data_IF_686466218897
#
_entry.id   IF_686466218897
#
_cell.length_a   1.000
_cell.length_b   1.000
_cell.length_c   1.000
_cell.angle_alpha   90.00
_cell.angle_beta   90.00
_cell.angle_gamma   90.00
#
_symmetry.space_group_name_H-M   'P 1'
#
loop_
_entity.id
_entity.type
_entity.pdbx_description
1 polymer ?
#
# COMPACT_ATOMS: atom_id res chain seq x y z
N UNK A 1 -53.02 -15.01 16.99
CA UNK A 1 -53.10 -16.39 15.91
C UNK A 1 -51.37 -16.20 15.70
N UNK A 2 -50.87 -17.01 15.83
CA UNK A 2 -49.54 -17.40 15.45
C UNK A 2 -48.45 -16.64 14.88
N UNK A 3 -47.45 -16.80 16.52
CA UNK A 3 -45.96 -16.55 15.81
C UNK A 3 -45.48 -17.55 15.09
N UNK A 4 -45.21 -17.78 13.95
CA UNK A 4 -44.41 -19.07 13.40
C UNK A 4 -43.07 -18.23 13.15
N UNK A 5 -42.13 -19.35 13.80
CA UNK A 5 -40.33 -19.78 14.05
C UNK A 5 -39.88 -19.01 12.87
N UNK A 6 -38.86 -18.07 12.72
CA UNK A 6 -37.88 -17.92 11.86
C UNK A 6 -36.42 -18.30 12.26
N UNK A 7 -36.50 -19.55 11.92
CA UNK A 7 -34.99 -20.06 12.39
C UNK A 7 -33.66 -19.46 11.87
N UNK A 8 -33.52 -18.69 12.60
CA UNK A 8 -31.94 -17.88 12.54
C UNK A 8 -31.34 -18.05 13.29
N UNK A 9 -31.46 -18.47 15.14
CA UNK A 9 -30.59 -18.73 16.04
C UNK A 9 -30.05 -19.76 15.58
N UNK A 10 -30.02 -20.84 15.07
CA UNK A 10 -29.00 -22.50 15.29
C UNK A 10 -28.38 -22.84 13.92
N UNK A 11 -28.18 -21.37 13.03
CA UNK A 11 -27.19 -21.22 12.01
C UNK A 11 -25.65 -21.19 13.00
N UNK A 12 -25.06 -20.68 13.68
CA UNK A 12 -23.86 -20.36 14.31
C UNK A 12 -23.08 -21.67 15.32
N UNK A 13 -23.78 -22.56 15.35
CA UNK A 13 -23.08 -24.01 16.11
C UNK A 13 -23.12 -24.44 15.08
N UNK A 14 -22.57 -24.51 13.72
CA UNK A 14 -21.51 -25.33 13.08
C UNK A 14 -19.99 -26.13 13.69
N UNK A 15 -19.97 -26.95 14.04
CA UNK A 15 -19.19 -27.39 14.84
C UNK A 15 -18.00 -27.30 13.51
N UNK A 16 -17.08 -26.27 14.03
CA UNK A 16 -15.70 -25.83 13.31
C UNK A 16 -15.02 -27.35 13.20
N UNK A 17 -15.56 -28.34 11.64
CA UNK A 17 -14.69 -29.27 11.44
C UNK A 17 -13.31 -28.70 11.60
N UNK A 18 -12.14 -29.66 12.58
CA UNK A 18 -11.35 -29.52 12.74
C UNK A 18 -10.45 -29.17 11.32
N UNK A 19 -9.67 -28.40 10.92
CA UNK A 19 -9.17 -28.09 9.47
C UNK A 19 -8.74 -29.60 8.59
N UNK A 20 -9.30 -29.82 7.88
CA UNK A 20 -8.92 -31.28 7.36
C UNK A 20 -7.67 -30.56 6.07
N UNK A 21 -7.12 -28.98 6.09
CA UNK A 21 -5.93 -29.60 5.65
C UNK A 21 -5.62 -30.67 6.82
N UNK A 22 -4.61 -31.46 6.21
CA UNK A 22 -3.42 -31.99 7.26
C UNK A 22 -3.09 -30.61 7.95
N UNK A 23 -3.01 -30.59 9.25
CA UNK A 23 -1.95 -29.82 10.16
C UNK A 23 -0.65 -30.35 10.02
N UNK A 24 -0.69 -31.30 9.53
CA UNK A 24 0.86 -32.00 8.58
C UNK A 24 1.47 -31.27 8.02
N UNK A 25 1.08 -30.29 7.51
CA UNK A 25 1.65 -29.64 6.23
C UNK A 25 2.16 -28.12 6.19
N UNK A 26 2.37 -27.50 7.89
CA UNK A 26 2.58 -26.87 8.52
C UNK A 26 4.25 -26.80 8.37
N UNK A 27 5.13 -25.77 8.32
CA UNK A 27 6.82 -26.05 8.77
C UNK A 27 7.24 -24.95 10.09
N UNK A 28 7.63 -25.15 10.69
CA UNK A 28 8.20 -24.40 11.87
C UNK A 28 9.53 -23.91 11.60
N UNK A 29 9.61 -22.23 11.48
CA UNK A 29 10.92 -22.29 11.46
C UNK A 29 11.25 -20.95 13.05
N UNK A 30 12.43 -20.68 13.17
CA UNK A 30 12.99 -19.86 13.87
C UNK A 30 13.49 -18.51 13.20
N UNK A 31 13.26 -17.47 13.66
CA UNK A 31 13.85 -16.29 12.84
C UNK A 31 14.92 -16.38 13.48
N UNK A 32 16.07 -15.99 12.35
CA UNK A 32 17.72 -15.69 11.68
C UNK A 32 17.62 -14.45 11.37
N UNK A 33 16.44 -13.20 11.86
CA UNK A 33 16.66 -11.96 11.01
C UNK A 33 17.86 -11.30 11.52
N UNK A 34 19.02 -11.30 10.93
CA UNK A 34 20.32 -10.38 10.71
C UNK A 34 19.42 -8.71 10.71
N UNK A 35 20.06 -8.09 11.81
CA UNK A 35 20.68 -6.85 11.18
C UNK A 35 22.00 -7.00 10.93
N UNK A 36 22.63 -5.97 9.59
CA UNK A 36 23.56 -5.99 8.84
C UNK A 36 24.43 -6.21 10.25
N UNK A 37 25.63 -6.69 9.53
CA UNK A 37 26.63 -7.47 10.58
C UNK A 37 27.37 -6.20 11.46
N UNK A 38 27.61 -4.98 10.64
CA UNK A 38 28.08 -4.22 11.42
C UNK A 38 27.37 -3.20 12.29
N UNK A 39 25.78 -3.73 12.50
CA UNK A 39 25.24 -3.00 13.45
C UNK A 39 25.58 -3.39 14.96
N UNK A 40 26.30 -4.12 15.14
CA UNK A 40 27.16 -5.09 16.38
C UNK A 40 28.61 -4.29 16.66
N UNK A 41 28.51 -3.24 17.21
CA UNK A 41 29.82 -2.54 18.11
C UNK A 41 31.36 -3.01 17.70
N UNK A 42 31.88 -1.80 17.23
CA UNK A 42 33.19 -1.66 17.71
C UNK A 42 33.91 -1.64 15.66
N UNK A 43 33.08 -1.13 14.95
CA UNK A 43 34.10 -0.78 13.45
C UNK A 43 33.63 0.97 13.42
N UNK A 44 34.74 1.45 12.49
CA UNK A 44 34.80 2.46 11.93
C UNK A 44 33.68 3.02 11.34
N UNK A 45 32.60 4.10 11.85
CA UNK A 45 31.79 4.46 11.00
C UNK A 45 32.34 4.87 9.77
N UNK A 46 31.47 4.31 8.82
CA UNK A 46 31.96 5.51 7.40
C UNK A 46 31.48 6.89 7.89
N UNK A 47 32.29 7.80 7.52
CA UNK A 47 31.91 9.19 7.77
C UNK A 47 30.42 9.60 6.41
N UNK A 48 29.41 9.36 7.20
CA UNK A 48 28.45 10.06 6.27
C UNK A 48 29.06 11.18 5.57
N UNK A 49 28.79 11.24 4.62
CA UNK A 49 28.93 12.10 3.52
C UNK A 49 27.42 12.92 3.90
N UNK A 50 27.80 14.42 4.67
CA UNK A 50 26.79 15.17 5.25
C UNK A 50 26.32 15.39 3.85
N UNK A 51 24.85 14.86 4.03
CA UNK A 51 23.60 15.42 3.01
C UNK A 51 24.02 16.82 3.15
N UNK A 52 23.91 17.57 1.71
CA UNK A 52 23.75 18.92 2.15
C UNK A 52 22.51 19.71 2.23
N UNK A 53 22.05 20.00 3.54
CA UNK A 53 20.78 20.17 4.18
C UNK A 53 20.73 21.51 2.81
N UNK A 54 19.18 20.70 2.55
CA UNK A 54 18.36 21.27 1.64
C UNK A 54 18.46 23.48 2.42
N UNK A 55 19.01 24.08 1.34
CA UNK A 55 19.40 25.77 1.96
C UNK A 55 17.57 25.85 2.24
N UNK A 56 17.48 26.28 3.56
CA UNK A 56 16.20 26.93 4.13
C UNK A 56 15.69 28.06 3.09
N UNK A 57 14.96 27.87 2.75
CA UNK A 57 14.40 29.58 1.84
C UNK A 57 13.89 29.97 3.25
N UNK A 58 14.74 31.40 2.81
CA UNK A 58 14.11 32.54 3.99
C UNK A 58 12.67 32.73 4.22
N UNK A 59 12.44 32.55 5.52
CA UNK A 59 11.43 32.39 6.20
C UNK A 59 10.24 33.82 5.43
N UNK A 60 9.38 33.77 4.92
CA UNK A 60 8.43 34.78 4.85
C UNK A 60 8.49 35.64 5.19
N UNK A 61 8.42 36.76 5.03
CA UNK A 61 7.93 37.89 5.97
C UNK A 61 6.75 37.99 6.78
N UNK A 62 6.80 38.46 7.78
CA UNK A 62 5.47 38.21 8.54
C UNK A 62 4.68 39.13 7.74
N UNK A 63 3.52 38.45 7.63
CA UNK A 63 1.98 38.98 7.16
C UNK A 63 1.43 39.98 8.16
N UNK A 64 1.29 41.18 7.67
CA UNK A 64 0.77 42.28 8.77
C UNK A 64 -0.22 41.88 8.61
N UNK A 65 -0.74 41.58 9.92
CA UNK A 65 -2.55 41.32 10.76
C UNK A 65 -3.46 41.72 9.84
N UNK A 66 -4.21 41.47 9.12
CA UNK A 66 -5.59 42.02 8.89
C UNK A 66 -6.29 43.10 10.15
N UNK A 67 -6.45 43.97 9.43
CA UNK A 67 -7.04 45.28 10.44
C UNK A 67 -8.70 44.66 10.81
N UNK A 68 -8.54 44.79 12.68
CA UNK A 68 -9.79 44.62 13.14
C UNK A 68 -10.99 45.69 12.38
N UNK A 69 -12.02 44.59 12.04
CA UNK A 69 -13.36 44.95 11.46
C UNK A 69 -14.04 45.94 12.41
N UNK A 70 -14.84 47.05 11.87
CA UNK A 70 -15.05 48.12 12.49
C UNK A 70 -16.30 47.74 13.51
N UNK A 71 -16.81 48.64 14.48
CA UNK A 71 -18.08 47.70 15.55
C UNK A 71 -19.44 47.75 14.52
N UNK A 72 -20.00 47.49 14.62
CA UNK A 72 -21.16 47.52 14.07
C UNK A 72 -21.98 48.90 14.48
N UNK A 73 -22.69 49.84 13.62
CA UNK A 73 -23.46 50.60 13.93
C UNK A 73 -24.86 50.18 15.16
N UNK A 74 -24.76 51.51 15.72
CA UNK A 74 -25.72 51.09 16.74
C UNK A 74 -27.48 50.96 16.18
N UNK A 75 -28.18 50.03 16.82
CA UNK A 75 -29.47 49.38 15.95
C UNK A 75 -30.39 50.79 16.05
N UNK A 76 -30.95 50.86 14.67
CA UNK A 76 -31.59 51.98 14.75
C UNK A 76 -33.25 51.32 14.99
N UNK A 77 -34.18 52.12 15.77
CA UNK A 77 -35.16 51.89 17.00
C UNK A 77 -36.34 50.91 15.78
N UNK A 78 -36.99 50.27 16.74
CA UNK A 78 -37.96 49.81 15.59
C UNK A 78 -39.58 50.04 15.26
N UNK A 79 -39.64 50.55 14.20
CA UNK A 79 -40.69 51.33 13.86
C UNK A 79 -41.93 50.22 14.02
N UNK A 80 -43.22 50.39 14.09
CA UNK A 80 -44.54 49.95 14.50
C UNK A 80 -44.69 49.38 13.07
N UNK A 81 -45.77 48.34 12.34
CA UNK A 81 -46.50 47.60 11.38
C UNK A 81 -47.08 48.57 10.80
N UNK A 82 -47.33 49.05 9.51
CA UNK A 82 -47.85 49.24 9.47
C UNK A 82 -48.69 48.90 7.67
N UNK A 83 -50.02 49.10 7.34
CA UNK A 83 -51.04 48.20 6.82
C UNK A 83 -51.01 48.20 5.18
N UNK A 84 -51.76 46.89 5.06
CA UNK A 84 -51.38 46.01 3.85
C UNK A 84 -51.81 47.35 2.76
N UNK A 85 -51.67 47.69 1.15
CA UNK A 85 -52.29 48.02 0.28
C UNK A 85 -51.95 47.25 -1.33
N UNK A 86 -53.59 46.92 -1.71
CA UNK A 86 -53.38 46.02 -2.99
C UNK A 86 -52.72 47.27 -4.23
N UNK A 87 -52.00 46.90 -5.47
CA UNK A 87 -52.76 46.38 -6.91
C UNK A 87 -51.31 46.37 -7.76
N UNK A 88 -51.85 45.34 -8.42
CA UNK A 88 -51.61 45.34 -10.13
C UNK A 88 -50.85 46.26 -11.09
N UNK A 89 -50.47 45.04 -12.06
CA UNK A 89 -50.58 44.22 -12.93
C UNK A 89 -49.90 44.55 -14.29
N UNK A 90 -49.61 43.04 -14.77
CA UNK A 90 -49.52 43.09 -16.42
C UNK A 90 -47.99 43.36 -17.05
N UNK A 91 -48.03 42.31 -18.00
CA UNK A 91 -47.10 42.70 -19.27
C UNK A 91 -45.78 41.71 -19.32
N UNK A 92 -45.97 40.78 -20.25
CA UNK A 92 -45.10 39.64 -20.89
C UNK A 92 -44.70 40.08 -22.29
N UNK A 93 -43.37 39.23 -22.97
CA UNK A 93 -41.86 39.59 -23.45
C UNK A 93 -42.73 39.41 -24.93
N UNK A 94 -41.51 39.12 -25.76
CA UNK A 94 -39.89 39.09 -25.93
C UNK A 94 -39.21 39.30 -27.43
N UNK A 95 -38.15 39.16 -27.38
CA UNK A 95 -37.35 38.77 -28.87
C UNK A 95 -35.73 38.55 -28.98
N UNK A 96 -35.60 37.39 -29.63
CA UNK A 96 -34.78 36.78 -30.02
C UNK A 96 -34.13 37.56 -31.92
N UNK A 97 -32.78 36.81 -31.83
CA UNK A 97 -32.75 36.10 -33.38
C UNK A 97 -31.44 37.39 -33.64
N UNK A 98 -29.99 36.66 -34.86
CA UNK A 98 -29.04 36.96 -35.63
C UNK A 98 -28.24 35.92 -35.80
N UNK A 99 -28.38 35.23 -36.60
CA UNK A 99 -27.43 34.39 -37.79
C UNK A 99 -26.74 34.74 -39.08
N UNK A 100 -25.60 34.47 -38.97
CA UNK A 100 -24.98 34.64 -40.38
C UNK A 100 -23.23 33.74 -40.63
N UNK A 101 -23.97 33.20 -41.43
CA UNK A 101 -22.23 32.74 -42.12
C UNK A 101 -21.42 33.25 -43.29
N UNK A 102 -20.31 33.10 -43.48
CA UNK A 102 -19.86 32.61 -44.31
C UNK A 102 -18.59 33.06 -45.00
N UNK A 103 -17.29 32.13 -45.68
CA UNK A 103 -16.61 32.37 -46.84
C UNK A 103 -15.02 33.01 -46.12
N UNK A 104 -14.03 32.42 -46.06
CA UNK A 104 -13.76 31.51 -47.79
C UNK A 104 -12.32 32.54 -47.96
N UNK A 105 -11.34 31.30 -48.32
CA UNK A 105 -9.69 31.72 -48.84
C UNK A 105 -9.06 32.44 -48.20
N UNK A 106 -7.52 32.30 -48.42
CA UNK A 106 -6.65 31.52 -48.92
C UNK A 106 -5.57 32.16 -48.95
N UNK A 107 -3.99 31.36 -48.75
CA UNK A 107 -2.80 31.97 -48.90
C UNK A 107 -1.74 31.25 -48.32
N UNK A 108 -0.78 30.67 -49.37
CA UNK A 108 0.36 29.71 -49.23
C UNK A 108 1.62 30.19 -48.98
N UNK A 109 2.45 29.65 -49.08
CA UNK A 109 4.18 29.90 -48.93
C UNK A 109 5.08 30.17 -47.87
N UNK A 110 5.90 29.54 -47.56
CA UNK A 110 6.57 28.81 -48.34
C UNK A 110 7.74 28.36 -47.52
N UNK A 111 8.64 27.54 -47.76
CA UNK A 111 10.24 27.00 -47.86
C UNK A 111 11.07 26.68 -46.73
N UNK A 112 11.54 25.57 -46.46
CA UNK A 112 12.84 24.96 -46.58
C UNK A 112 13.81 25.36 -47.22
N UNK A 113 15.13 25.14 -47.03
CA UNK A 113 16.01 23.93 -46.61
C UNK A 113 16.97 23.95 -46.11
N UNK A 114 17.40 22.85 -45.59
CA UNK A 114 18.89 22.27 -45.62
C UNK A 114 20.29 22.73 -45.38
N UNK A 115 21.15 22.53 -44.96
CA UNK A 115 22.08 21.14 -45.30
C UNK A 115 23.87 22.11 -44.35
N UNK A 116 24.81 21.02 -44.21
CA UNK A 116 26.17 21.23 -43.86
C UNK A 116 27.06 21.40 -42.78
N UNK A 117 27.61 19.68 -41.86
CA UNK A 117 28.44 19.06 -42.65
C UNK A 117 29.63 19.90 -41.81
N UNK A 118 31.00 19.92 -40.94
CA UNK A 118 31.51 18.77 -40.97
C UNK A 118 32.82 18.87 -39.96
N UNK A 119 33.03 17.52 -39.34
CA UNK A 119 34.45 16.62 -39.04
C UNK A 119 35.45 17.66 -38.09
N UNK A 120 36.39 16.48 -37.42
CA UNK A 120 37.70 16.48 -36.71
C UNK A 120 37.74 16.61 -35.76
N UNK A 121 38.44 15.56 -35.05
CA UNK A 121 39.61 14.29 -35.36
C UNK A 121 40.45 13.75 -34.48
N UNK A 122 41.12 12.77 -33.50
CA UNK A 122 41.73 12.59 -32.70
C UNK A 122 42.86 12.90 -31.91
N UNK A 123 43.55 12.33 -30.66
CA UNK A 123 44.18 11.10 -30.72
C UNK A 123 45.26 11.05 -29.65
N UNK A 124 45.55 9.90 -29.01
CA UNK A 124 46.29 9.91 -28.08
C UNK A 124 46.70 9.86 -26.76
N UNK A 125 47.19 8.74 -25.91
CA UNK A 125 47.87 8.51 -24.85
C UNK A 125 49.64 8.33 -25.13
N UNK A 126 50.78 7.89 -24.48
CA UNK A 126 50.45 7.29 -23.04
C UNK A 126 51.44 7.29 -21.82
N UNK A 127 51.91 6.65 -21.18
CA UNK A 127 52.54 6.76 -20.08
C UNK A 127 52.67 7.02 -18.93
N UNK A 128 53.36 6.41 -17.42
CA UNK A 128 53.74 5.44 -17.36
C UNK A 128 54.79 5.22 -16.32
N UNK A 129 54.87 4.18 -15.33
CA UNK A 129 55.79 4.31 -14.66
C UNK A 129 55.62 5.16 -12.87
N UNK A 130 56.01 4.45 -11.72
CA UNK A 130 56.41 3.33 -11.47
C UNK A 130 57.54 3.49 -9.86
N UNK A 131 56.96 2.30 -8.46
CA UNK A 131 57.54 2.76 -7.31
C UNK A 131 57.07 1.71 -6.27
N UNK A 132 58.10 0.67 -5.64
CA UNK A 132 58.00 -0.37 -5.16
C UNK A 132 57.53 0.19 -3.56
N UNK A 133 56.89 -1.20 -2.73
CA UNK A 133 57.38 -1.27 -1.95
C UNK A 133 56.03 -2.59 -0.80
N UNK A 134 56.77 -3.75 -0.49
CA UNK A 134 56.78 -4.37 0.54
C UNK A 134 55.82 -5.44 0.96
N UNK A 135 56.26 -6.58 0.94
CA UNK A 135 55.72 -7.75 1.27
C UNK A 135 55.17 -7.92 2.67
N UNK A 136 53.81 -8.25 3.32
CA UNK A 136 54.05 -8.49 4.53
C UNK A 136 52.71 -9.15 5.06
N UNK A 137 52.48 -10.45 5.34
CA UNK A 137 51.66 -11.51 6.14
C UNK A 137 50.20 -11.67 5.75
N UNK A 138 49.91 -12.52 4.75
CA UNK A 138 48.57 -13.30 4.93
C UNK A 138 48.48 -13.58 6.50
N UNK A 139 47.60 -12.69 7.71
CA UNK A 139 47.28 -13.37 8.60
C UNK A 139 45.71 -13.31 8.90
N UNK A 140 45.47 -14.24 8.93
CA UNK A 140 43.59 -14.57 8.83
C UNK A 140 42.81 -13.82 9.81
N UNK A 141 41.69 -13.47 9.25
CA UNK A 141 40.58 -12.80 10.28
C UNK A 141 39.50 -13.52 10.03
N UNK A 142 39.20 -14.92 10.42
CA UNK A 142 37.89 -15.42 9.83
C UNK A 142 37.36 -15.33 11.48
N UNK A 143 36.70 -14.12 11.43
CA UNK A 143 35.73 -13.91 12.43
C UNK A 143 34.80 -14.50 11.80
N UNK A 144 34.16 -15.42 12.03
CA UNK A 144 32.42 -15.94 12.05
C UNK A 144 31.92 -14.91 12.70
N UNK A 145 31.10 -13.98 12.22
CA UNK A 145 30.32 -13.07 13.09
C UNK A 145 29.05 -14.17 13.47
N UNK A 146 28.75 -15.03 14.61
CA UNK A 146 27.70 -15.99 14.84
C UNK A 146 26.87 -15.37 15.54
N UNK A 147 26.01 -13.81 14.78
CA UNK A 147 25.05 -13.42 15.61
C UNK A 147 24.20 -14.66 16.59
N UNK A 148 24.10 -14.64 17.79
CA UNK A 148 23.19 -15.40 18.56
C UNK A 148 21.61 -14.28 18.18
N UNK A 149 20.58 -15.48 17.50
CA UNK A 149 19.37 -14.46 17.55
C UNK A 149 18.87 -14.49 18.95
N UNK A 150 18.91 -12.94 19.09
CA UNK A 150 18.07 -13.16 20.46
C UNK A 150 16.70 -13.47 21.16
N UNK A 151 16.12 -13.81 20.04
CA UNK A 151 14.49 -14.49 20.13
C UNK A 151 13.58 -13.26 20.60
N UNK A 152 13.87 -11.98 19.94
CA UNK A 152 13.57 -10.99 20.45
C UNK A 152 11.98 -10.66 19.42
N UNK A 153 10.95 -10.20 19.88
CA UNK A 153 9.44 -9.72 19.40
C UNK A 153 8.26 -11.61 19.09
N UNK A 154 7.26 -10.75 18.73
CA UNK A 154 6.30 -12.05 18.71
C UNK A 154 6.11 -12.95 17.77
N UNK A 155 6.94 -12.50 16.25
CA UNK A 155 7.47 -13.56 15.31
C UNK A 155 8.58 -14.39 15.28
N UNK A 156 9.18 -14.44 16.78
CA UNK A 156 10.83 -15.00 17.06
C UNK A 156 10.50 -16.76 16.65
N UNK A 157 9.54 -17.23 16.52
CA UNK A 157 8.96 -18.85 15.85
C UNK A 157 7.83 -18.25 15.01
N UNK A 158 8.06 -18.32 13.79
CA UNK A 158 6.72 -18.26 12.62
C UNK A 158 6.58 -20.27 12.44
N UNK A 159 5.15 -20.31 11.70
CA UNK A 159 4.84 -21.61 10.65
C UNK A 159 4.35 -21.19 9.63
N UNK A 160 4.94 -21.66 8.58
CA UNK A 160 4.67 -21.45 7.13
C UNK A 160 4.24 -22.60 6.26
N UNK A 161 3.02 -22.35 5.25
CA UNK A 161 2.74 -23.32 4.89
C UNK A 161 3.75 -24.38 3.56
N UNK A 162 3.73 -25.94 3.99
CA UNK A 162 4.85 -26.19 3.26
C UNK A 162 4.66 -26.14 1.65
N UNK A 163 3.93 -26.15 1.11
CA UNK A 163 2.74 -25.91 -0.41
C UNK A 163 2.02 -24.50 -0.39
N UNK A 164 1.67 -24.19 -1.90
CA UNK A 164 0.93 -23.18 -1.83
C UNK A 164 1.09 -21.80 -1.50
N UNK A 165 2.24 -21.69 0.04
CA UNK A 165 2.54 -19.96 0.51
C UNK A 165 1.39 -20.03 0.92
N UNK A 166 1.60 -18.69 1.77
CA UNK A 166 0.26 -18.05 2.52
C UNK A 166 -0.98 -18.34 1.57
N UNK A 167 -0.73 -18.11 0.75
CA UNK A 167 -1.91 -17.50 0.10
C UNK A 167 -3.02 -19.65 -0.05
N UNK A 168 -1.85 -20.58 0.48
CA UNK A 168 -3.52 -21.84 0.73
C UNK A 168 -3.63 -22.08 1.96
N UNK A 169 -3.39 -20.89 2.96
CA UNK A 169 -4.55 -20.70 3.65
C UNK A 169 -5.93 -20.19 3.85
N UNK A 170 -5.78 -19.36 2.77
CA UNK A 170 -6.98 -18.10 2.69
C UNK A 170 -7.93 -19.03 1.25
N UNK A 171 -7.03 -19.75 0.65
CA UNK A 171 -7.51 -20.57 -0.58
C UNK A 171 -8.70 -22.01 0.16
N UNK A 172 -8.25 -22.34 1.50
CA UNK A 172 -8.33 -24.27 2.11
C UNK A 172 -9.29 -23.04 2.94
N UNK A 173 -9.54 -22.25 3.98
CA UNK A 173 -10.73 -21.21 4.23
C UNK A 173 -11.72 -20.97 2.96
N UNK A 174 -11.55 -20.31 2.35
CA UNK A 174 -12.43 -19.88 1.48
C UNK A 174 -13.32 -21.24 0.75
N UNK A 175 -12.26 -22.56 0.59
CA UNK A 175 -13.33 -23.28 0.20
C UNK A 175 -14.47 -24.37 0.90
N UNK A 176 -14.19 -23.61 2.67
CA UNK A 176 -15.00 -24.51 3.42
C UNK A 176 -16.33 -23.25 3.49
N UNK A 177 -16.29 -22.10 3.03
CA UNK A 177 -17.65 -21.43 2.81
C UNK A 177 -18.71 -22.45 1.79
N UNK A 178 -20.17 -21.72 2.10
CA UNK A 178 -20.80 -22.07 1.26
C UNK A 178 -21.54 -21.95 0.15
N UNK A 179 -21.45 -22.81 -1.06
CA UNK A 179 -21.60 -22.54 -2.34
C UNK A 179 -22.07 -21.23 -2.50
N UNK A 180 -21.90 -20.30 -3.31
CA UNK A 180 -22.66 -19.13 -3.71
C UNK A 180 -22.28 -17.87 -3.25
N UNK A 181 -21.48 -17.90 -1.88
CA UNK A 181 -21.23 -16.81 -1.04
C UNK A 181 -20.28 -16.21 -1.25
N UNK A 182 -19.39 -16.89 -2.03
CA UNK A 182 -18.43 -16.35 -2.75
C UNK A 182 -18.14 -15.44 -4.25
N UNK A 183 -18.47 -14.73 -4.51
CA UNK A 183 -18.28 -14.29 -5.40
C UNK A 183 -17.03 -13.39 -6.48
N UNK A 184 -16.42 -14.35 -7.38
CA UNK A 184 -15.22 -13.27 -7.94
C UNK A 184 -15.61 -13.01 -9.00
N UNK A 185 -15.09 -11.94 -9.43
CA UNK A 185 -15.18 -11.23 -10.64
C UNK A 185 -16.34 -10.38 -10.66
N UNK A 186 -16.32 -9.31 -9.57
CA UNK A 186 -17.74 -9.07 -9.23
C UNK A 186 -17.01 -7.48 -8.21
N UNK A 187 -17.04 -6.09 -9.41
CA UNK A 187 -16.28 -5.11 -9.12
C UNK A 187 -17.41 -4.37 -8.39
N UNK A 188 -16.63 -3.76 -7.11
CA UNK A 188 -18.17 -2.96 -6.38
C UNK A 188 -17.85 -1.72 -7.17
N UNK A 189 -18.94 -0.76 -7.93
CA UNK A 189 -18.56 0.38 -8.77
C UNK A 189 -18.77 1.74 -7.88
N UNK A 190 -19.96 1.09 -7.62
CA UNK A 190 -20.76 1.98 -7.05
C UNK A 190 -21.57 1.75 -5.52
N UNK A 191 -21.86 2.63 -4.53
CA UNK A 191 -22.54 2.38 -3.11
C UNK A 191 -23.31 3.46 -2.63
N UNK A 192 -24.74 3.18 -2.62
CA UNK A 192 -25.68 4.47 -2.24
C UNK A 192 -25.81 3.89 -0.80
N UNK A 193 -24.92 4.64 0.22
CA UNK A 193 -25.38 4.30 2.00
C UNK A 193 -26.86 4.52 2.33
N UNK A 194 -27.60 5.54 1.52
CA UNK A 194 -29.03 5.93 2.29
C UNK A 194 -29.86 4.76 1.55
N UNK A 195 -29.85 4.57 0.31
CA UNK A 195 -30.41 3.25 0.25
C UNK A 195 -30.46 2.10 0.40
N UNK A 196 -29.28 1.96 0.95
CA UNK A 196 -28.35 1.04 1.16
C UNK A 196 -28.18 -0.28 0.04
N UNK A 197 -27.93 0.29 -0.85
CA UNK A 197 -27.71 -0.55 -2.35
C UNK A 197 -26.78 -0.15 -2.82
N UNK A 198 -25.69 -1.58 -2.99
CA UNK A 198 -24.58 -1.53 -4.23
C UNK A 198 -24.64 -1.88 -5.29
N UNK A 199 -23.63 -1.33 -6.55
CA UNK A 199 -23.59 -2.10 -7.49
C UNK A 199 -22.24 -2.62 -8.00
N UNK A 200 -22.74 -3.97 -8.48
CA UNK A 200 -21.46 -4.57 -8.96
C UNK A 200 -21.39 -4.97 -10.55
N UNK A 201 -20.11 -4.17 -11.03
CA UNK A 201 -19.66 -4.48 -12.33
C UNK A 201 -18.99 -5.99 -12.31
N UNK A 202 -20.10 -7.47 -13.24
CA UNK A 202 -18.99 -8.30 -13.84
C UNK A 202 -19.35 -8.64 -15.30
N UNK A 203 -18.85 -9.76 -15.62
CA UNK A 203 -18.52 -10.36 -16.79
C UNK A 203 -19.94 -10.67 -17.79
N UNK A 204 -20.86 -10.69 -16.92
CA UNK A 204 -22.17 -10.36 -17.29
C UNK A 204 -23.08 -9.22 -17.53
N UNK A 205 -22.65 -8.07 -16.68
CA UNK A 205 -22.87 -6.79 -16.67
C UNK A 205 -23.35 -6.42 -15.07
N UNK A 206 -23.60 -5.29 -15.20
CA UNK A 206 -23.81 -4.57 -13.42
C UNK A 206 -25.10 -4.96 -13.06
N UNK A 207 -25.29 -5.15 -12.35
CA UNK A 207 -26.72 -5.55 -11.49
C UNK A 207 -26.34 -4.68 -9.91
N UNK A 208 -27.31 -4.69 -9.05
CA UNK A 208 -27.81 -4.14 -7.83
C UNK A 208 -27.52 -5.00 -6.39
N UNK A 209 -27.21 -5.10 -5.70
CA UNK A 209 -27.76 -6.22 -4.42
C UNK A 209 -27.86 -4.94 -3.33
N UNK A 210 -28.78 -5.08 -2.36
CA UNK A 210 -29.03 -4.61 -1.53
C UNK A 210 -28.44 -5.09 -0.01
N UNK A 211 -28.26 -4.29 1.41
CA UNK A 211 -27.94 -4.85 2.24
C UNK A 211 -28.49 -4.21 3.43
N UNK A 212 -28.49 -4.38 4.89
CA UNK A 212 -28.44 -4.44 5.78
C UNK A 212 -27.64 -3.83 6.35
N UNK A 213 -26.46 -4.87 6.18
CA UNK A 213 -24.98 -4.47 7.13
C UNK A 213 -24.04 -4.39 5.75
N UNK A 214 -23.29 -3.46 5.46
CA UNK A 214 -21.85 -3.60 4.38
C UNK A 214 -20.83 -3.79 5.55
N UNK A 215 -19.63 -4.98 5.39
CA UNK A 215 -18.25 -4.87 5.61
C UNK A 215 -17.41 -4.74 4.68
N UNK A 216 -17.24 -3.45 4.85
CA UNK A 216 -16.12 -2.81 3.94
C UNK A 216 -14.53 -3.24 3.95
N UNK A 217 -13.96 -3.72 3.36
CA UNK A 217 -12.11 -4.58 3.47
C UNK A 217 -11.29 -3.97 2.27
N UNK A 218 -12.48 -3.35 1.71
CA UNK A 218 -11.39 -2.63 0.18
C UNK A 218 -10.50 -0.92 0.95
N UNK A 219 -9.87 -0.88 0.31
CA UNK A 219 -9.01 0.43 0.77
C UNK A 219 -9.90 1.69 1.07
N UNK A 220 -10.08 2.15 2.76
CA UNK A 220 -10.87 2.95 2.97
C UNK A 220 -10.94 4.16 2.26
N UNK A 221 -9.69 4.85 1.59
CA UNK A 221 -9.58 6.18 0.90
C UNK A 221 -10.10 6.11 -0.88
N UNK A 222 -10.15 4.99 -1.17
CA UNK A 222 -10.96 4.19 -2.62
C UNK A 222 -12.42 4.12 -2.39
N UNK A 223 -12.93 3.97 -0.62
CA UNK A 223 -14.13 3.67 -1.02
C UNK A 223 -14.65 4.54 -0.90
N UNK A 224 -14.27 5.65 0.28
CA UNK A 224 -14.47 7.01 0.42
C UNK A 224 -15.17 7.42 -1.33
N UNK A 225 -13.79 7.68 -1.70
CA UNK A 225 -14.26 8.26 -3.27
C UNK A 225 -15.06 7.56 -3.80
N UNK A 226 -15.17 6.49 -4.39
CA UNK A 226 -16.48 6.07 -4.56
C UNK A 226 -18.25 6.02 -3.98
N UNK A 227 -18.00 6.86 -3.05
CA UNK A 227 -19.40 7.26 -2.67
C UNK A 227 -19.37 8.83 -3.26
N UNK A 228 -18.32 9.31 -3.93
CA UNK A 228 -18.52 10.99 -4.32
C UNK A 228 -19.28 11.22 -3.83
N UNK A 229 -19.94 12.30 -4.23
CA UNK A 229 -21.02 13.69 -3.47
C UNK A 229 -22.05 13.11 -2.30
N UNK A 230 -22.40 11.69 -2.25
CA UNK A 230 -22.85 11.04 -1.05
C UNK A 230 -21.89 11.35 0.28
N UNK A 231 -20.77 11.26 -0.07
CA UNK A 231 -20.17 11.16 1.26
C UNK A 231 -19.82 12.68 1.77
N UNK A 232 -19.95 12.88 3.07
CA UNK A 232 -20.06 14.19 3.48
C UNK A 232 -18.63 15.29 3.60
N UNK A 233 -18.26 16.40 3.06
CA UNK A 233 -17.60 17.01 2.77
C UNK A 233 -16.11 16.72 3.80
N UNK A 234 -16.43 16.73 5.10
CA UNK A 234 -15.42 16.17 5.56
C UNK A 234 -14.60 14.98 5.56
N UNK A 235 -15.43 13.95 5.63
CA UNK A 235 -15.32 12.56 5.09
C UNK A 235 -14.47 12.54 3.76
N UNK A 236 -14.51 13.15 3.09
CA UNK A 236 -14.14 13.32 1.73
C UNK A 236 -12.73 13.61 1.63
N UNK A 237 -12.63 14.77 2.24
CA UNK A 237 -11.59 15.38 2.51
C UNK A 237 -10.31 14.98 3.20
N UNK A 238 -10.70 14.15 4.68
CA UNK A 238 -9.74 13.42 5.37
C UNK A 238 -9.64 12.11 4.61
N UNK A 239 -10.66 11.48 4.01
CA UNK A 239 -10.22 10.01 3.12
C UNK A 239 -9.21 10.57 2.40
N UNK A 240 -9.00 11.65 1.37
CA UNK A 240 -7.83 11.91 0.32
C UNK A 240 -6.67 12.19 1.27
N UNK A 241 -6.69 12.88 2.71
CA UNK A 241 -5.81 12.68 3.15
C UNK A 241 -4.93 11.67 4.05
N UNK A 242 -5.34 10.39 4.00
CA UNK A 242 -4.81 9.13 4.29
C UNK A 242 -3.55 8.90 3.43
N UNK A 243 -2.56 8.49 3.74
CA UNK A 243 -1.37 8.07 3.33
C UNK A 243 -0.92 6.77 3.17
N UNK A 244 -0.38 6.50 2.21
CA UNK A 244 0.32 5.01 2.52
C UNK A 244 1.61 5.15 1.30
N UNK A 245 2.33 3.87 1.25
CA UNK A 245 3.39 3.62 0.50
C UNK A 245 2.94 2.77 -0.62
N UNK A 246 3.35 2.78 -1.55
CA UNK A 246 3.55 1.56 -2.72
C UNK A 246 4.58 0.39 -2.59
N UNK A 247 4.36 -0.77 -2.96
CA UNK A 247 5.69 -1.64 -2.54
C UNK A 247 5.86 -2.15 -4.14
N UNK A 248 7.25 -2.66 -4.54
CA UNK A 248 7.64 -3.36 -5.15
C UNK A 248 7.50 -4.61 -4.69
N UNK A 249 7.37 -5.75 -5.09
CA UNK A 249 7.82 -7.42 -4.83
C UNK A 249 8.21 -8.00 -5.94
N UNK A 250 9.48 -8.64 -5.39
CA UNK A 250 10.26 -8.74 -6.74
C UNK A 250 10.88 -9.94 -6.22
N UNK A 251 10.44 -11.17 -7.06
CA UNK A 251 11.19 -12.67 -6.92
C UNK A 251 12.27 -12.91 -7.74
N UNK A 252 12.81 -13.24 -6.92
CA UNK A 252 14.10 -14.13 -7.65
C UNK A 252 14.70 -15.36 -7.65
N UNK A 253 14.20 -16.01 -9.07
CA UNK A 253 14.38 -17.87 -8.72
C UNK A 253 15.60 -17.66 -9.41
N UNK A 254 16.93 -18.52 -8.88
CA UNK A 254 17.87 -18.92 -8.89
C UNK A 254 18.83 -19.96 -8.66
N UNK A 255 19.41 -20.33 -9.88
CA UNK A 255 20.33 -21.30 -10.25
C UNK A 255 21.64 -21.59 -8.82
N UNK A 256 22.37 -22.74 -8.70
CA UNK A 256 23.19 -23.37 -8.19
C UNK A 256 22.57 -23.10 -6.09
N UNK A 257 23.75 -23.65 -5.57
CA UNK A 257 23.86 -23.01 -4.11
C UNK A 257 23.69 -21.72 -3.29
N UNK A 258 22.23 -21.87 -2.49
CA UNK A 258 22.19 -20.64 -1.76
C UNK A 258 23.81 -20.15 -1.02
N UNK A 259 24.26 -18.93 -1.01
CA UNK A 259 25.69 -19.09 -0.26
C UNK A 259 25.48 -19.29 0.96
N UNK A 260 26.71 -19.71 1.95
CA UNK A 260 26.36 -19.97 2.98
C UNK A 260 26.20 -18.75 4.28
N UNK A 261 26.17 -17.64 3.97
CA UNK A 261 25.78 -16.44 4.95
C UNK A 261 24.38 -16.10 4.50
N UNK A 262 23.65 -16.70 3.80
CA UNK A 262 22.31 -16.46 3.80
C UNK A 262 21.58 -17.52 4.19
N UNK A 263 22.02 -18.81 4.19
CA UNK A 263 21.79 -19.84 4.39
C UNK A 263 20.81 -20.65 5.50
N UNK A 264 21.23 -19.58 6.98
CA UNK A 264 20.25 -19.84 7.98
C UNK A 264 19.56 -18.42 7.95
N UNK A 265 19.21 -17.22 7.22
CA UNK A 265 18.67 -16.86 7.34
C UNK A 265 16.98 -16.59 6.76
N UNK A 266 16.07 -15.89 7.55
CA UNK A 266 14.40 -15.99 7.45
C UNK A 266 14.86 -14.61 6.47
N UNK A 267 14.41 -13.10 6.73
CA UNK A 267 14.55 -11.93 6.14
C UNK A 267 15.96 -11.35 6.28
N UNK A 268 16.19 -9.95 5.79
CA UNK A 268 17.20 -9.80 6.09
C UNK A 268 16.52 -8.49 5.97
N UNK A 269 16.87 -7.30 6.81
CA UNK A 269 16.83 -5.42 6.72
C UNK A 269 18.01 -5.46 6.10
N UNK A 270 17.44 -4.18 5.03
CA UNK A 270 18.64 -3.21 4.20
C UNK A 270 18.82 -2.13 4.30
N UNK A 271 19.25 -1.00 5.51
CA UNK A 271 19.01 -0.08 5.68
C UNK A 271 20.08 1.10 4.28
N UNK A 272 20.53 0.27 3.62
CA UNK A 272 21.26 1.18 2.99
C UNK A 272 20.00 1.21 1.75
N UNK A 273 20.91 2.40 0.83
CA UNK A 273 19.54 3.25 -0.31
C UNK A 273 20.20 2.18 -1.54
N UNK A 274 20.88 1.36 -1.79
CA UNK A 274 21.38 0.38 -2.30
C UNK A 274 22.35 -1.22 -2.07
N UNK A 275 21.13 -2.10 -2.29
CA UNK A 275 20.10 -1.92 -3.31
C UNK A 275 18.73 -1.17 -2.97
N UNK A 276 17.68 -0.63 -3.87
CA UNK A 276 16.60 -0.18 -3.39
C UNK A 276 15.52 -0.93 -2.48
N UNK A 277 16.06 -1.94 -1.84
CA UNK A 277 14.69 -3.08 -1.17
C UNK A 277 15.42 -2.85 -0.10
N UNK A 278 14.39 -2.58 1.37
CA UNK A 278 14.51 -2.54 2.42
C UNK A 278 14.26 -3.93 3.14
N UNK A 279 14.21 -4.96 1.96
CA UNK A 279 13.49 -6.23 2.91
C UNK A 279 13.79 -7.42 2.18
N UNK A 280 14.59 -8.24 2.40
CA UNK A 280 14.83 -9.42 1.00
C UNK A 280 14.95 -10.67 2.37
N UNK A 281 13.81 -11.92 1.48
CA UNK A 281 13.55 -13.10 2.12
C UNK A 281 14.11 -14.17 1.90
N UNK A 282 15.23 -14.96 2.12
CA UNK A 282 15.30 -16.29 1.55
C UNK A 282 14.28 -17.77 1.43
N UNK A 283 13.40 -16.89 0.62
CA UNK A 283 11.60 -17.82 0.54
C UNK A 283 11.83 -19.02 0.64
N UNK A 284 13.09 -19.65 -0.49
CA UNK A 284 13.00 -21.13 -0.42
C UNK A 284 13.44 -21.82 0.83
N UNK A 285 14.26 -20.53 1.69
CA UNK A 285 13.89 -21.56 2.99
C UNK A 285 12.89 -21.81 3.75
N UNK A 286 11.91 -21.25 3.48
CA UNK A 286 10.62 -21.70 4.03
C UNK A 286 9.86 -22.82 3.77
N UNK A 287 10.13 -23.25 2.60
CA UNK A 287 9.86 -25.02 2.35
C UNK A 287 10.82 -25.27 0.73
N UNK A 288 11.68 -26.43 0.85
CA UNK A 288 11.41 -27.14 -0.12
C UNK A 288 11.07 -27.01 -1.36
N UNK A 289 9.55 -27.25 -1.32
CA UNK A 289 8.33 -26.72 -2.54
C UNK A 289 8.19 -25.85 -2.95
N UNK A 290 8.75 -24.83 -2.40
CA UNK A 290 9.10 -23.50 -3.25
C UNK A 290 9.98 -23.52 -4.44
N UNK A 291 10.55 -24.24 -4.45
CA UNK A 291 11.72 -24.02 -5.57
C UNK A 291 11.59 -25.52 -6.37
N UNK A 292 11.85 -25.30 -7.96
CA UNK A 292 11.34 -26.39 -8.56
C UNK A 292 12.48 -27.66 -8.19
N UNK A 293 13.70 -27.48 -7.90
CA UNK A 293 14.86 -28.34 -7.64
C UNK A 293 15.73 -28.13 -6.69
N UNK A 294 15.47 -28.43 -5.46
CA UNK A 294 15.85 -27.97 -3.62
C UNK A 294 17.33 -28.13 -3.98
N UNK A 295 18.33 -27.47 -3.22
CA UNK A 295 19.52 -27.80 -3.08
C UNK A 295 20.02 -27.39 -4.73
N UNK A 296 19.43 -27.07 -5.81
CA UNK A 296 20.49 -26.73 -7.12
C UNK A 296 19.55 -25.50 -7.37
N UNK A 297 18.39 -24.88 -6.78
CA UNK A 297 17.74 -23.87 -6.96
C UNK A 297 17.03 -22.97 -6.17
N UNK A 298 17.01 -21.89 -5.66
CA UNK A 298 16.70 -21.17 -4.52
C UNK A 298 15.83 -19.80 -4.56
N UNK A 299 15.57 -19.25 -4.05
CA UNK A 299 14.47 -18.16 -4.06
C UNK A 299 15.30 -16.63 -3.46
N UNK A 300 14.94 -15.47 -4.06
CA UNK A 300 14.44 -14.40 -2.98
C UNK A 300 13.43 -14.06 -3.53
N UNK A 301 12.17 -13.16 -2.33
CA UNK A 301 11.46 -12.30 -2.72
C UNK A 301 11.90 -10.88 -1.95
N UNK A 302 12.72 -9.86 -2.53
CA UNK A 302 12.79 -8.63 -2.19
C UNK A 302 11.64 -7.49 -2.10
N UNK A 303 11.00 -6.57 -1.13
CA UNK A 303 10.23 -5.57 -1.19
C UNK A 303 11.27 -4.47 -1.12
N UNK A 304 10.54 -3.31 -2.30
CA UNK A 304 11.13 -2.25 -2.38
C UNK A 304 10.34 -1.46 -2.15
N UNK A 305 10.28 0.16 -1.38
CA UNK A 305 9.19 1.35 -1.23
C UNK A 305 9.11 2.06 -2.45
N UNK A 306 7.92 2.28 -2.82
CA UNK A 306 8.27 4.00 -3.77
C UNK A 306 6.59 4.60 -2.76
N UNK A 307 7.13 6.14 -3.04
CA UNK A 307 6.98 6.55 -2.55
C UNK A 307 6.12 7.96 -3.81
N UNK A 308 4.67 8.44 -3.25
CA UNK A 308 4.30 8.48 -4.80
C UNK A 308 5.01 9.92 -5.09
N UNK A 309 5.20 9.71 -6.36
CA UNK A 309 6.63 10.78 -7.69
C UNK A 309 7.71 9.99 -8.03
N UNK A 310 8.29 8.89 -7.03
CA UNK A 310 9.34 8.14 -7.70
C UNK A 310 9.13 7.14 -8.61
N UNK A 311 8.49 6.93 -9.93
CA UNK A 311 8.13 5.78 -10.60
C UNK A 311 9.59 5.22 -11.28
N UNK A 312 9.31 3.85 -10.51
CA UNK A 312 10.03 3.13 -11.51
C UNK A 312 9.44 2.24 -11.96
N UNK A 313 9.95 1.49 -13.28
CA UNK A 313 9.57 0.79 -14.07
C UNK A 313 9.51 -0.48 -13.42
N UNK A 314 8.76 -1.77 -14.08
CA UNK A 314 8.73 -2.96 -13.41
C UNK A 314 10.42 -3.47 -13.75
N UNK A 315 10.77 -3.26 -14.65
CA UNK A 315 12.21 -3.22 -15.72
C UNK A 315 13.31 -2.65 -14.42
N UNK A 316 13.06 -1.91 -14.71
CA UNK A 316 14.19 -1.24 -14.24
C UNK A 316 14.72 -1.41 -12.40
N UNK A 317 13.31 -1.46 -12.01
CA UNK A 317 13.55 -2.13 -10.06
C UNK A 317 14.41 -3.05 -10.03
N UNK A 318 13.74 -4.04 -10.53
CA UNK A 318 14.25 -5.72 -10.62
C UNK A 318 16.01 -5.82 -11.17
N UNK A 319 15.76 -4.85 -12.21
CA UNK A 319 17.47 -5.01 -12.64
C UNK A 319 18.86 -4.65 -11.89
N UNK A 320 18.01 -3.03 -11.17
CA UNK A 320 18.52 -2.60 -9.67
C UNK A 320 18.45 -3.33 -8.62
N UNK A 321 17.66 -4.63 -8.37
CA UNK A 321 18.18 -5.00 -7.05
C UNK A 321 18.84 -6.37 -7.39
N UNK A 322 18.84 -6.50 -8.64
CA UNK A 322 19.96 -8.03 -9.26
C UNK A 322 21.12 -7.63 -8.87
N UNK A 323 21.40 -5.96 -9.74
CA UNK A 323 22.94 -5.28 -9.50
C UNK A 323 23.21 -5.15 -7.95
N UNK A 324 22.66 -4.81 -7.17
CA UNK A 324 22.78 -4.58 -5.81
C UNK A 324 22.76 -5.61 -5.34
N UNK A 325 22.38 -6.79 -5.39
CA UNK A 325 22.67 -7.57 -4.76
C UNK A 325 23.83 -8.84 -5.51
N UNK A 326 23.85 -8.73 -6.53
CA UNK A 326 25.32 -8.87 -6.97
C UNK A 326 26.83 -8.45 -6.41
N UNK A 327 26.53 -6.85 -6.12
CA UNK A 327 27.31 -5.40 -5.43
C UNK A 327 27.72 -6.30 -4.03
N UNK A 328 26.47 -6.83 -3.47
CA UNK A 328 26.47 -7.42 -1.73
C UNK A 328 27.22 -9.19 -1.90
N UNK A 329 27.87 -9.41 -3.35
CA UNK A 329 28.16 -10.88 -3.14
C UNK A 329 26.95 -11.80 -3.15
N UNK A 330 26.14 -11.36 -2.43
CA UNK A 330 24.86 -12.53 -2.63
C UNK A 330 24.28 -13.37 -3.70
N UNK A 331 24.84 -12.93 -5.07
CA UNK A 331 24.22 -13.84 -6.12
C UNK A 331 25.70 -14.61 -6.90
N UNK A 332 27.01 -14.52 -6.13
CA UNK A 332 28.07 -14.94 -6.44
C UNK A 332 27.49 -16.32 -6.76
N UNK A 333 28.00 -16.60 -8.03
CA UNK A 333 28.08 -18.16 -8.39
C UNK A 333 26.59 -19.06 -8.32
N UNK A 334 25.67 -18.07 -8.90
CA UNK A 334 24.16 -18.34 -9.02
C UNK A 334 24.20 -17.56 -10.41
N UNK A 335 23.39 -18.22 -10.70
CA UNK A 335 22.65 -17.61 -12.33
C UNK A 335 21.05 -17.08 -11.84
N UNK A 336 20.36 -15.90 -12.33
CA UNK A 336 19.30 -15.64 -12.47
C UNK A 336 18.21 -16.60 -13.28
N UNK A 337 17.67 -17.47 -13.17
CA UNK A 337 17.02 -18.36 -14.07
C UNK A 337 15.69 -18.22 -13.81
N UNK A 338 14.95 -16.81 -13.17
CA UNK A 338 13.58 -16.35 -13.12
C UNK A 338 13.58 -14.77 -12.66
N UNK A 339 12.81 -14.10 -12.96
CA UNK A 339 12.36 -12.96 -12.45
C UNK A 339 10.86 -12.60 -12.06
N UNK A 340 9.97 -12.60 -11.31
CA UNK A 340 9.02 -12.19 -11.32
C UNK A 340 8.57 -10.61 -10.38
N UNK A 341 7.51 -9.87 -10.72
CA UNK A 341 7.33 -8.79 -10.19
C UNK A 341 5.86 -8.26 -9.77
N UNK A 342 5.70 -7.66 -8.79
CA UNK A 342 4.41 -7.28 -8.78
C UNK A 342 4.62 -5.73 -8.10
N UNK A 343 3.83 -4.84 -8.47
CA UNK A 343 3.31 -3.58 -8.20
C UNK A 343 2.13 -3.83 -7.34
N UNK A 344 2.12 -3.72 -5.50
CA UNK A 344 1.31 -3.52 -4.25
C UNK A 344 0.71 -1.70 -4.62
N UNK A 345 -0.10 -1.14 -5.06
CA UNK A 345 -0.22 0.15 -5.40
C UNK A 345 -0.40 0.86 -3.72
N UNK A 346 -1.04 0.33 -2.79
CA UNK A 346 -1.11 -0.01 -1.76
C UNK A 346 -0.44 -0.89 -1.04
N UNK A 347 0.84 -0.29 -0.29
CA UNK A 347 1.53 -1.74 0.20
C UNK A 347 1.74 -1.52 1.72
N UNK A 348 1.71 0.05 2.29
CA UNK A 348 1.62 0.12 3.66
C UNK A 348 0.62 1.42 4.09
N UNK A 349 -0.01 1.20 4.90
CA UNK A 349 -1.07 2.37 5.58
C UNK A 349 0.01 3.24 6.75
N UNK A 350 0.69 4.45 5.97
CA UNK A 350 1.42 5.22 7.07
C UNK A 350 0.74 5.66 7.72
N UNK A 351 1.50 5.62 9.18
CA UNK A 351 1.12 6.38 10.69
C UNK A 351 1.60 7.52 10.65
N UNK A 352 1.03 8.44 9.97
CA UNK A 352 1.01 10.24 9.98
C UNK A 352 0.53 10.42 11.20
N UNK A 353 0.90 11.27 11.76
CA UNK A 353 0.40 12.02 12.82
C UNK A 353 -0.96 12.67 12.82
N UNK A 354 -1.70 12.88 12.02
CA UNK A 354 -2.82 13.64 11.63
C UNK A 354 -3.99 12.13 11.76
N UNK A 355 -2.96 10.80 11.43
CA UNK A 355 -4.15 9.55 10.81
C UNK A 355 -5.14 9.07 11.67
N UNK A 356 -4.83 9.42 13.26
CA UNK A 356 -6.20 8.90 13.71
C UNK A 356 -7.18 10.14 13.74
N UNK A 357 -7.23 11.51 14.11
CA UNK A 357 -8.02 12.39 13.71
C UNK A 357 -8.56 12.57 12.41
N UNK A 358 -8.01 11.77 11.41
CA UNK A 358 -8.43 11.76 9.96
C UNK A 358 -9.65 10.61 10.05
N UNK A 359 -9.34 9.69 10.68
CA UNK A 359 -10.10 8.19 10.80
C UNK A 359 -11.46 8.13 11.68
N UNK A 360 -10.98 9.63 12.78
CA UNK A 360 -12.27 9.65 13.67
C UNK A 360 -13.64 10.52 13.33
N UNK A 361 -13.06 10.99 12.02
CA UNK A 361 -14.00 12.43 11.36
C UNK A 361 -14.77 11.26 10.36
N UNK A 362 -14.11 9.66 9.76
CA UNK A 362 -14.31 8.96 8.38
C UNK A 362 -14.93 7.72 8.95
N UNK A 363 -14.65 6.98 9.98
CA UNK A 363 -15.37 5.87 10.66
C UNK A 363 -16.51 6.14 11.38
N UNK A 364 -16.19 6.89 12.17
CA UNK A 364 -17.95 6.63 12.54
C UNK A 364 -18.83 7.78 11.65
N UNK A 365 -18.99 8.29 10.83
CA UNK A 365 -19.47 8.70 9.51
C UNK A 365 -20.44 7.56 8.59
N UNK A 366 -19.38 6.69 8.47
CA UNK A 366 -19.81 5.08 8.14
C UNK A 366 -20.71 4.46 8.81
N UNK A 367 -19.85 3.80 9.98
CA UNK A 367 -20.88 3.00 11.15
C UNK A 367 -21.82 3.82 11.19
N UNK A 368 -22.47 5.24 11.14
CA UNK A 368 -23.79 5.63 11.52
C UNK A 368 -24.69 5.13 10.12
N UNK A 369 -24.16 4.67 9.17
CA UNK A 369 -24.68 4.20 8.21
C UNK A 369 -25.03 2.55 7.58
N UNK A 370 -24.66 1.96 8.69
CA UNK A 370 -24.16 0.31 8.87
C UNK A 370 -23.19 0.11 8.10
N UNK A 371 -22.44 0.79 7.75
CA UNK A 371 -20.98 1.13 6.98
C UNK A 371 -20.12 0.32 7.78
N UNK A 372 -19.20 -0.84 8.07
CA UNK A 372 -18.04 -1.23 9.03
C UNK A 372 -17.03 -1.13 8.25
N UNK A 373 -15.71 -0.41 7.97
CA UNK A 373 -14.11 -0.29 7.23
C UNK A 373 -13.65 -0.98 8.21
N UNK A 374 -12.89 -2.48 7.55
CA UNK A 374 -12.27 -3.09 8.70
C UNK A 374 -10.97 -3.62 7.75
N UNK A 375 -9.91 -4.34 8.34
CA UNK A 375 -8.70 -4.74 7.61
C UNK A 375 -7.23 -3.53 7.69
N UNK A 376 -6.27 -4.03 6.85
CA UNK A 376 -5.22 -3.50 6.60
C UNK A 376 -5.63 -1.80 6.52
N UNK A 377 -6.30 -1.73 4.96
CA UNK A 377 -6.67 -1.17 4.36
C UNK A 377 -7.98 0.02 4.80
N UNK A 378 -9.24 -1.14 5.30
CA UNK A 378 -10.31 -0.50 5.63
C UNK A 378 -10.11 0.03 6.65
N UNK A 379 -9.28 -0.05 7.54
CA UNK A 379 -9.26 0.75 9.13
C UNK A 379 -7.74 1.45 9.21
N UNK A 380 -7.11 1.38 7.70
CA UNK A 380 -5.44 2.27 8.25
C UNK A 380 -5.07 2.24 9.33
N UNK A 381 -4.95 1.48 9.97
CA UNK A 381 -4.13 1.10 11.20
C UNK A 381 -2.97 0.01 10.61
N UNK A 382 -1.36 0.63 10.50
CA UNK A 382 -1.16 -0.25 10.43
C UNK A 382 -0.12 -1.11 11.66
N UNK A 383 -0.51 -1.05 12.63
CA UNK A 383 -0.59 -2.07 13.92
C UNK A 383 -1.21 -2.76 14.07
N UNK A 384 -2.14 -3.15 13.65
CA UNK A 384 -3.39 -3.91 13.28
C UNK A 384 -3.63 -4.49 11.69
N UNK A 385 -2.11 -4.14 11.39
CA UNK A 385 -2.84 -4.78 9.97
C UNK A 385 -2.03 -6.22 9.12
N UNK A 386 -1.64 -6.61 10.11
CA UNK A 386 -1.35 -8.22 9.79
C UNK A 386 -2.00 -9.01 9.58
N UNK A 387 -2.06 -10.84 9.27
CA UNK A 387 -3.16 -11.32 8.66
C UNK A 387 -3.74 -11.80 10.09
N UNK A 388 -3.48 -11.95 11.16
CA UNK A 388 -4.09 -12.76 12.44
C UNK A 388 -5.09 -11.46 13.15
N UNK A 389 -4.55 -10.07 13.01
CA UNK A 389 -5.06 -8.46 13.51
C UNK A 389 -6.41 -8.26 12.46
N UNK A 390 -6.25 -8.45 11.05
CA UNK A 390 -6.97 -8.42 9.94
C UNK A 390 -8.05 -9.31 9.74
N UNK A 391 -8.11 -10.27 10.17
CA UNK A 391 -8.74 -11.87 10.30
C UNK A 391 -9.82 -11.50 11.64
N UNK A 392 -9.39 -11.26 12.71
CA UNK A 392 -9.89 -11.00 13.95
C UNK A 392 -10.66 -9.90 13.98
N UNK A 393 -10.01 -8.44 13.19
CA UNK A 393 -11.07 -7.72 13.42
C UNK A 393 -12.32 -8.14 12.40
N UNK A 394 -12.79 -8.72 11.41
CA UNK A 394 -13.61 -9.40 10.56
C UNK A 394 -14.35 -10.03 11.92
N UNK A 395 -13.98 -11.12 12.22
CA UNK A 395 -14.17 -12.20 13.30
C UNK A 395 -14.88 -11.41 14.41
N UNK A 396 -14.24 -10.44 14.96
CA UNK A 396 -14.78 -9.37 16.16
C UNK A 396 -15.76 -8.25 15.65
N UNK A 397 -16.14 -8.21 14.73
CA UNK A 397 -17.33 -7.16 14.45
C UNK A 397 -18.72 -8.23 14.05
N UNK A 398 -18.12 -8.92 13.48
CA UNK A 398 -19.45 -10.08 13.54
C UNK A 398 -19.96 -10.13 14.59
N UNK A 399 -19.55 -10.32 15.40
CA UNK A 399 -19.58 -11.01 17.03
C UNK A 399 -20.04 -9.76 18.05
N UNK A 400 -19.60 -8.50 17.51
CA UNK A 400 -20.25 -7.22 17.63
C UNK A 400 -21.47 -6.80 17.18
N UNK A 401 -21.77 -7.42 16.24
CA UNK A 401 -23.17 -6.86 15.18
C UNK A 401 -24.21 -8.38 15.95
N UNK A 402 -23.74 -9.46 16.26
CA UNK A 402 -24.66 -10.69 16.38
C UNK A 402 -25.33 -10.59 17.68
N UNK A 403 -23.94 -10.61 18.95
CA UNK A 403 -23.61 -11.18 19.90
C UNK A 403 -23.77 -9.76 20.90
N UNK A 404 -23.24 -8.47 20.41
CA UNK A 404 -23.47 -7.49 21.10
C UNK A 404 -22.06 -7.50 21.84
N UNK A 405 -21.11 -8.25 21.50
CA UNK A 405 -19.79 -8.31 22.14
C UNK A 405 -19.04 -6.84 22.21
N UNK A 406 -17.91 -6.48 22.55
CA UNK A 406 -17.09 -5.67 22.80
C UNK A 406 -16.14 -5.78 21.43
N UNK A 407 -15.93 -4.78 20.34
CA UNK A 407 -14.34 -5.18 19.25
C UNK A 407 -13.24 -5.20 20.55
N UNK A 408 -12.21 -5.61 20.35
CA UNK A 408 -10.81 -5.55 20.90
C UNK A 408 -10.55 -6.17 21.96
N UNK A 409 -11.99 -6.52 22.06
CA UNK A 409 -12.14 -7.52 23.88
C UNK A 409 -10.95 -8.64 24.46
N UNK A 410 -10.16 -8.91 22.68
CA UNK A 410 -9.91 -10.35 22.76
C UNK A 410 -8.19 -9.96 22.39
N UNK A 411 -7.92 -8.81 22.41
CA UNK A 411 -6.61 -8.31 21.83
C UNK A 411 -5.76 -7.95 23.04
N UNK A 412 -6.28 -8.20 24.64
CA UNK A 412 -5.27 -7.65 25.59
C UNK A 412 -5.04 -9.16 26.24
#
# INVERSE_FOLDING_TARGET
>A
MSTQDVPFARAFAVPVARPTTPLAELIEHRVVASAPPWINRDGPRPALKAVPTPEVAPEPEPVPEPAAPPPPPPAAPARPPRARARAGGAGRPPRARGAGACGGRGGERGGAPRRGASRGAQGGGPGGGGGEGGAAGARGFSRRCRGRSTGWGPNARFRYPRRGGTGAIWQGLAAQLPGGWLQTNAEVVEVRPEAKVLRCQGPLGARWLGYDVLINTSPLDAFVARLGGLAADPVRRAAARLRYTSTHVIGLGLRGRCPEALADKTWIYLPASEPPVHRVTVFSAYSDDHVPEPGRTWSLLCEASETPGERQSPRSIVAATVRGLEALGWLRGAEVESTWHRLLVRGYPVPTRERDALLDTILPWLEARQIYSRGRFGQWRYELGNQDHSYMQGVELVDRLLLRAEEGARAS
#
